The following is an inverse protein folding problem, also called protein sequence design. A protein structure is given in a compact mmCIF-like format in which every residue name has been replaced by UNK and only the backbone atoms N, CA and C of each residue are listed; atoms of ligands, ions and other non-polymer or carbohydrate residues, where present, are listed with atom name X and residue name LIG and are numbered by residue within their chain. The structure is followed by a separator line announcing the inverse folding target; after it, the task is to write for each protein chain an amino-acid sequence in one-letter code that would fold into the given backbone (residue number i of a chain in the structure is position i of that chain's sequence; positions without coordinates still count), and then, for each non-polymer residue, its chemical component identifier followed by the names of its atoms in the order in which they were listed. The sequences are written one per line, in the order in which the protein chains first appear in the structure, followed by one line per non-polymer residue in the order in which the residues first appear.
data_IF_825701690865
#
_entry.id   IF_825701690865
#
_cell.length_a   1.000
_cell.length_b   1.000
_cell.length_c   1.000
_cell.angle_alpha   90.00
_cell.angle_beta   90.00
_cell.angle_gamma   90.00
#
_symmetry.space_group_name_H-M   'P 1'
#
loop_
_entity.id
_entity.type
_entity.pdbx_description
1 polymer ?
#
# COMPACT_ATOMS: atom_id res chain seq x y z
N UNK A 1 -0.02 25.92 8.86
CA UNK A 1 0.02 24.48 8.61
C UNK A 1 1.31 23.93 8.42
N UNK A 2 2.00 22.38 8.58
CA UNK A 2 2.65 21.39 7.68
C UNK A 2 1.65 21.03 7.23
N UNK A 3 1.69 20.75 5.67
CA UNK A 3 1.06 20.24 4.78
C UNK A 3 1.18 18.52 5.32
N UNK A 4 0.59 17.92 6.20
CA UNK A 4 1.07 16.84 6.35
C UNK A 4 1.18 15.46 5.03
N UNK A 5 1.90 14.66 4.97
CA UNK A 5 2.09 13.59 3.48
C UNK A 5 0.70 12.81 3.71
N UNK A 6 0.79 11.88 2.71
CA UNK A 6 -0.54 11.27 3.13
C UNK A 6 -0.17 10.47 3.62
N UNK A 7 1.29 9.76 3.89
CA UNK A 7 1.83 8.75 5.01
C UNK A 7 1.28 9.10 6.03
N UNK A 8 1.47 10.14 6.65
CA UNK A 8 1.26 11.02 7.98
C UNK A 8 -0.06 10.65 8.34
N UNK A 9 -1.21 11.36 7.29
CA UNK A 9 -2.63 11.10 7.62
C UNK A 9 -2.75 9.83 7.54
N UNK A 10 -2.10 8.45 6.68
CA UNK A 10 -2.82 7.29 6.90
C UNK A 10 -2.25 6.38 8.40
N UNK A 11 -1.55 7.02 8.72
CA UNK A 11 -1.21 6.57 9.95
C UNK A 11 -1.39 7.52 11.23
N UNK A 12 -2.00 8.66 11.08
CA UNK A 12 -3.18 9.33 11.77
C UNK A 12 -4.52 8.54 11.92
N UNK A 13 -5.37 8.16 11.09
CA UNK A 13 -6.53 8.23 10.50
C UNK A 13 -6.02 6.20 11.23
N UNK A 14 -5.73 5.34 10.46
CA UNK A 14 -5.67 4.18 11.49
C UNK A 14 -5.21 3.70 12.96
N UNK A 15 -4.25 4.90 13.43
CA UNK A 15 -4.57 5.00 14.82
C UNK A 15 -5.89 5.75 15.84
N UNK A 16 -6.67 6.44 15.06
CA UNK A 16 -7.69 7.34 15.98
C UNK A 16 -8.83 6.31 16.82
N UNK A 17 -9.08 6.92 17.76
CA UNK A 17 -9.91 6.29 18.32
C UNK A 17 -11.22 6.47 18.84
N UNK A 18 -12.40 5.90 17.96
CA UNK A 18 -13.69 6.24 17.46
C UNK A 18 -14.26 6.73 18.95
N UNK A 19 -14.35 5.39 19.68
CA UNK A 19 -14.78 5.96 20.91
C UNK A 19 -14.72 7.62 21.77
N UNK A 20 -13.53 7.86 21.69
CA UNK A 20 -13.22 8.64 22.33
C UNK A 20 -13.50 9.76 21.67
N UNK A 21 -13.44 9.92 20.07
CA UNK A 21 -13.96 11.15 19.48
C UNK A 21 -15.51 11.47 19.73
N UNK A 22 -16.33 10.11 20.13
CA UNK A 22 -17.90 10.45 20.28
C UNK A 22 -18.07 10.94 21.24
N UNK A 23 -17.42 10.52 22.29
CA UNK A 23 -17.38 10.87 24.34
C UNK A 23 -17.47 12.35 23.89
N UNK A 24 -16.58 13.44 23.23
CA UNK A 24 -16.88 14.59 22.94
C UNK A 24 -17.54 15.02 22.19
N UNK A 25 -18.39 14.78 21.14
CA UNK A 25 -18.98 15.39 20.44
C UNK A 25 -20.58 15.92 20.61
N UNK A 26 -20.53 17.10 20.29
CA UNK A 26 -21.92 17.61 20.70
C UNK A 26 -23.21 16.64 19.47
N UNK A 27 -22.71 16.60 18.68
CA UNK A 27 -23.49 16.29 17.48
C UNK A 27 -22.77 15.09 17.47
N UNK A 28 -23.39 13.80 17.62
CA UNK A 28 -22.35 12.37 17.26
C UNK A 28 -22.72 11.87 16.16
N UNK A 29 -23.83 12.07 15.44
CA UNK A 29 -24.44 11.93 14.08
C UNK A 29 -24.13 12.40 13.32
N UNK A 30 -24.14 13.51 13.13
CA UNK A 30 -23.23 14.50 11.78
C UNK A 30 -21.98 14.04 12.10
N UNK A 31 -21.07 14.09 13.18
CA UNK A 31 -19.62 13.58 13.14
C UNK A 31 -19.59 12.59 12.68
N UNK A 32 -20.27 11.41 12.29
CA UNK A 32 -20.01 10.11 12.24
C UNK A 32 -20.00 10.22 10.69
N UNK A 33 -21.19 10.87 10.21
CA UNK A 33 -21.84 11.19 8.90
C UNK A 33 -20.50 11.79 8.21
N UNK A 34 -19.91 12.77 8.90
CA UNK A 34 -18.67 13.54 8.06
C UNK A 34 -17.50 12.94 8.38
N UNK A 35 -16.90 11.72 9.26
CA UNK A 35 -16.60 10.94 9.58
C UNK A 35 -15.77 9.90 8.68
N UNK A 36 -17.59 9.45 8.08
CA UNK A 36 -17.57 8.52 7.08
C UNK A 36 -17.13 8.66 5.85
N UNK A 37 -17.53 10.01 5.31
CA UNK A 37 -17.05 10.59 3.79
C UNK A 37 -15.53 10.94 4.63
N UNK A 38 -14.61 11.68 5.13
CA UNK A 38 -13.79 11.50 4.83
C UNK A 38 -12.57 10.66 5.29
N UNK A 39 -13.17 9.81 6.01
CA UNK A 39 -12.30 8.26 5.72
C UNK A 39 -12.40 7.73 4.22
N UNK A 40 -13.55 8.12 3.60
CA UNK A 40 -13.48 7.22 2.17
C UNK A 40 -13.20 7.98 1.10
N UNK A 41 -12.89 9.55 1.34
CA UNK A 41 -11.80 10.54 0.64
C UNK A 41 -10.33 9.56 0.55
N UNK A 42 -10.09 10.06 2.13
CA UNK A 42 -8.66 9.90 2.05
C UNK A 42 -8.36 7.94 1.87
N UNK A 43 -9.44 7.17 1.78
CA UNK A 43 -8.93 5.75 1.46
C UNK A 43 -8.38 5.40 0.08
N UNK A 44 -9.32 6.51 -0.49
CA UNK A 44 -9.02 6.24 -2.32
C UNK A 44 -8.02 7.58 -2.37
N UNK A 45 -7.68 8.14 -1.94
CA UNK A 45 -6.34 8.67 -2.13
C UNK A 45 -5.04 8.08 -2.12
N UNK A 46 -5.39 7.60 -0.34
CA UNK A 46 -4.16 6.76 0.08
C UNK A 46 -4.17 5.13 -1.18
N UNK A 47 -5.21 4.92 -1.59
CA UNK A 47 -5.21 3.68 -2.67
C UNK A 47 -4.27 3.80 -3.96
N UNK A 48 -4.71 5.12 -4.30
CA UNK A 48 -3.63 5.52 -5.13
C UNK A 48 -2.12 5.62 -5.31
N UNK A 49 -1.86 6.23 -4.14
CA UNK A 49 -1.04 6.49 -4.05
C UNK A 49 0.31 5.26 -3.45
N UNK A 50 -0.77 4.28 -2.56
CA UNK A 50 -0.03 2.98 -2.19
C UNK A 50 0.33 2.31 -3.82
N UNK A 51 -0.96 2.01 -4.14
CA UNK A 51 -0.19 1.37 -5.72
C UNK A 51 0.63 1.94 -6.81
N UNK A 52 0.74 3.34 -6.70
CA UNK A 52 1.48 4.21 -7.25
C UNK A 52 3.43 3.63 -6.35
N UNK A 53 3.08 3.61 -5.46
CA UNK A 53 4.57 3.01 -4.56
C UNK A 53 5.38 2.03 -5.18
N UNK A 54 3.94 0.68 -4.71
CA UNK A 54 3.71 -0.60 -4.91
C UNK A 54 4.63 -1.08 -6.50
N UNK A 55 3.88 -0.22 -7.78
CA UNK A 55 4.48 0.26 -9.37
C UNK A 55 5.96 0.61 -9.56
N UNK A 56 6.41 1.86 -8.78
CA UNK A 56 8.03 2.36 -8.00
C UNK A 56 9.04 0.74 -8.19
N UNK A 57 8.22 0.02 -7.02
CA UNK A 57 8.99 -1.01 -5.98
C UNK A 57 9.06 -2.37 -7.41
N UNK A 58 8.43 -2.46 -8.03
CA UNK A 58 7.90 -3.61 -9.30
C UNK A 58 9.05 -3.06 -10.38
N UNK A 59 8.93 -2.12 -10.71
CA UNK A 59 9.87 -1.58 -11.83
C UNK A 59 11.48 -1.58 -10.96
N UNK A 60 11.99 -1.17 -9.90
CA UNK A 60 13.14 -1.52 -9.23
C UNK A 60 13.42 -3.12 -8.93
N UNK A 61 12.78 -3.73 -8.92
CA UNK A 61 12.58 -5.06 -8.55
C UNK A 61 12.99 -5.73 -10.26
N UNK A 62 12.56 -5.08 -11.24
CA UNK A 62 12.13 -5.52 -12.36
C UNK A 62 13.95 -5.62 -13.24
N UNK A 63 14.43 -4.23 -12.28
CA UNK A 63 15.69 -4.12 -13.02
C UNK A 63 16.82 -4.66 -12.22
N UNK A 64 16.58 -4.77 -11.06
CA UNK A 64 17.70 -5.36 -10.37
C UNK A 64 17.65 -7.40 -10.63
N UNK A 65 16.26 -8.04 -10.95
CA UNK A 65 15.83 -8.95 -11.77
C UNK A 65 17.17 -8.66 -13.43
N UNK A 66 17.13 -8.00 -14.18
CA UNK A 66 17.37 -7.89 -15.44
C UNK A 66 19.05 -7.74 -15.12
N UNK A 67 19.61 -7.09 -14.13
CA UNK A 67 20.86 -6.84 -14.30
C UNK A 67 21.55 -8.89 -13.39
N UNK A 68 20.64 -9.24 -12.95
CA UNK A 68 21.21 -10.22 -11.88
C UNK A 68 21.10 -11.41 -13.56
N UNK A 69 20.12 -11.42 -14.49
CA UNK A 69 20.19 -12.10 -15.24
C UNK A 69 21.35 -11.90 -16.37
N UNK A 70 21.67 -10.52 -16.61
CA UNK A 70 22.82 -10.04 -17.38
C UNK A 70 24.45 -10.46 -16.97
N UNK A 71 24.62 -10.02 -15.27
CA UNK A 71 25.71 -10.55 -14.82
C UNK A 71 25.90 -12.51 -15.19
N UNK A 72 24.42 -13.02 -15.12
CA UNK A 72 24.78 -14.42 -15.54
C UNK A 72 25.12 -14.47 -16.79
N UNK A 73 24.21 -13.78 -17.81
CA UNK A 73 24.69 -14.42 -19.30
C UNK A 73 26.14 -13.90 -19.65
N UNK A 74 26.81 -12.77 -19.15
CA UNK A 74 28.03 -12.56 -19.57
C UNK A 74 29.26 -13.20 -18.78
N UNK A 75 28.78 -14.32 -17.71
CA UNK A 75 29.92 -15.59 -16.58
C UNK A 75 29.55 -16.17 -17.09
N UNK A 76 28.85 -16.48 -18.40
CA UNK A 76 28.64 -17.81 -19.40
C UNK A 76 29.18 -17.25 -20.66
N UNK A 77 29.11 -16.38 -21.39
CA UNK A 77 29.92 -15.79 -22.28
C UNK A 77 31.58 -15.77 -22.23
N UNK A 78 32.03 -15.51 -21.04
CA UNK A 78 33.18 -15.34 -20.34
C UNK A 78 33.97 -16.92 -20.09
N UNK A 79 32.98 -17.57 -19.23
CA UNK A 79 33.01 -19.28 -19.75
C UNK A 79 33.70 -19.88 -20.87
N UNK A 80 32.54 -19.31 -22.08
CA UNK A 80 32.68 -20.01 -23.22
C UNK A 80 34.09 -19.75 -24.34
N UNK A 81 34.38 -18.20 -23.95
CA UNK A 81 35.58 -17.57 -24.46
C UNK A 81 36.43 -17.83 -23.96
N UNK A 82 36.86 -18.31 -22.24
CA UNK A 82 38.06 -18.93 -21.95
C UNK A 82 37.85 -20.26 -22.69
N UNK A 83 37.11 -20.87 -22.48
CA UNK A 83 37.18 -22.65 -23.25
C UNK A 83 37.62 -22.27 -24.65
N UNK A 84 37.19 -21.78 -25.56
CA UNK A 84 37.85 -21.73 -26.76
C UNK A 84 39.23 -20.91 -26.76
N UNK A 85 39.70 -20.04 -25.85
CA UNK A 85 40.73 -19.72 -25.81
C UNK A 85 41.75 -20.79 -25.16
N UNK A 86 41.38 -22.07 -24.91
CA UNK A 86 42.31 -23.15 -24.38
C UNK A 86 42.17 -24.42 -25.52
N UNK A 87 41.06 -24.14 -26.61
CA UNK A 87 40.76 -25.03 -27.59
C UNK A 87 41.81 -24.31 -28.60
N UNK A 88 42.02 -23.21 -28.56
CA UNK A 88 43.31 -22.76 -29.68
C UNK A 88 44.29 -22.90 -28.90
N UNK A 89 44.61 -22.27 -27.56
CA UNK A 89 45.71 -23.15 -27.54
C UNK A 89 46.67 -24.45 -27.72
N UNK A 90 45.65 -25.26 -27.74
CA UNK A 90 45.58 -26.74 -27.64
C UNK A 90 45.84 -27.17 -29.00
N UNK A 91 45.49 -26.44 -30.08
CA UNK A 91 45.37 -26.47 -31.27
C UNK A 91 46.88 -25.48 -32.17
N UNK A 92 47.64 -25.06 -31.26
CA UNK A 92 48.97 -24.09 -31.47
C UNK A 92 48.89 -22.76 -32.13
N UNK A 93 47.27 -22.44 -32.00
CA UNK A 93 47.16 -20.98 -32.48
C UNK A 93 46.85 -19.71 -31.07
N UNK A 94 48.19 -19.89 -30.89
CA UNK A 94 48.41 -18.82 -30.04
C UNK A 94 47.79 -17.13 -30.42
N UNK A 95 47.80 -16.65 -31.51
CA UNK A 95 46.86 -15.44 -31.81
C UNK A 95 45.75 -15.11 -31.62
N UNK A 96 44.62 -16.65 -31.61
CA UNK A 96 43.33 -16.28 -31.46
C UNK A 96 43.32 -17.31 -30.00
N UNK A 97 44.04 -17.84 -29.53
CA UNK A 97 43.87 -17.97 -28.13
C UNK A 97 44.13 -16.59 -27.38
N UNK A 98 44.77 -15.38 -27.63
CA UNK A 98 45.46 -14.39 -26.84
C UNK A 98 44.03 -13.67 -26.85
N UNK A 99 43.22 -13.54 -28.51
CA UNK A 99 42.03 -12.93 -28.83
C UNK A 99 41.16 -13.21 -27.23
N UNK A 100 40.46 -15.01 -27.62
CA UNK A 100 39.39 -14.91 -26.73
C UNK A 100 39.78 -15.03 -25.80
N UNK A 101 40.93 -15.30 -24.72
CA UNK A 101 41.23 -14.39 -23.65
C UNK A 101 40.85 -13.52 -22.83
N UNK A 102 41.13 -12.37 -24.19
CA UNK A 102 40.94 -10.92 -23.78
C UNK A 102 39.41 -10.80 -23.99
N UNK A 103 38.46 -11.47 -24.46
CA UNK A 103 37.14 -11.63 -24.64
C UNK A 103 36.68 -11.80 -23.67
N UNK A 104 37.33 -13.05 -23.07
CA UNK A 104 36.94 -13.73 -21.41
C UNK A 104 37.32 -12.58 -20.07
N UNK A 105 38.42 -12.16 -20.33
CA UNK A 105 38.59 -10.68 -19.22
C UNK A 105 36.93 -9.42 -19.80
N UNK A 106 36.77 -9.01 -20.96
CA UNK A 106 35.86 -7.70 -21.01
C UNK A 106 34.45 -9.05 -20.46
N UNK A 107 34.14 -9.60 -20.77
CA UNK A 107 32.86 -10.75 -20.42
C UNK A 107 32.68 -10.22 -18.90
N UNK A 108 33.99 -10.88 -18.00
CA UNK A 108 33.79 -11.00 -16.99
C UNK A 108 33.92 -9.45 -16.40
N UNK A 109 34.45 -8.33 -16.63
CA UNK A 109 34.40 -6.72 -16.26
C UNK A 109 32.93 -6.55 -16.87
N UNK A 110 32.45 -6.94 -17.96
CA UNK A 110 30.21 -7.01 -17.54
C UNK A 110 29.86 -7.52 -16.61
N UNK A 111 30.01 -9.01 -16.39
CA UNK A 111 29.87 -9.45 -15.35
C UNK A 111 29.96 -8.83 -14.15
N UNK A 112 31.02 -8.60 -13.65
CA UNK A 112 31.02 -7.82 -12.38
C UNK A 112 30.49 -6.20 -12.12
N UNK A 113 30.07 -5.89 -13.40
CA UNK A 113 29.60 -4.25 -13.22
C UNK A 113 27.60 -4.61 -12.87
N UNK A 114 27.22 -5.71 -14.01
CA UNK A 114 26.06 -5.77 -13.28
C UNK A 114 25.65 -6.96 -11.79
N UNK A 115 27.02 -7.48 -11.74
CA UNK A 115 26.70 -8.06 -9.79
C UNK A 115 26.81 -6.71 -9.19
N UNK A 116 27.43 -5.82 -9.48
CA UNK A 116 27.42 -4.52 -8.45
C UNK A 116 26.41 -3.45 -8.69
N UNK A 117 25.80 -3.32 -9.49
CA UNK A 117 24.34 -2.93 -10.09
C UNK A 117 23.05 -3.52 -9.32
N UNK A 118 23.08 -4.41 -9.43
CA UNK A 118 22.36 -5.71 -8.63
C UNK A 118 22.42 -5.70 -7.24
N UNK A 119 23.73 -5.67 -6.36
CA UNK A 119 23.67 -5.28 -4.90
C UNK A 119 23.47 -3.97 -4.44
N UNK A 120 23.75 -3.16 -5.42
CA UNK A 120 23.47 -1.63 -5.35
C UNK A 120 22.10 -1.35 -4.60
N UNK A 121 20.92 -2.26 -5.99
CA UNK A 121 20.04 -1.87 -5.61
C UNK A 121 19.28 -2.58 -4.56
N UNK A 122 19.84 -4.03 -3.51
CA UNK A 122 19.58 -4.68 -2.74
C UNK A 122 18.47 -3.76 -1.27
N UNK A 123 19.83 -2.63 -0.75
CA UNK A 123 18.71 -2.21 0.22
C UNK A 123 18.18 -1.13 -0.05
N UNK A 124 17.95 -0.29 -1.29
CA UNK A 124 17.03 0.00 -2.03
C UNK A 124 15.19 -0.56 -2.02
N UNK A 125 15.61 -1.76 -2.15
CA UNK A 125 14.55 -2.31 -2.74
C UNK A 125 13.95 -3.11 -1.34
N UNK A 126 14.65 -3.41 -0.56
CA UNK A 126 14.21 -3.41 1.13
C UNK A 126 13.65 -2.60 1.66
N UNK A 127 14.06 -1.30 1.54
CA UNK A 127 14.09 0.02 2.14
C UNK A 127 12.05 0.09 1.92
N UNK A 128 11.92 -0.02 0.24
CA UNK A 128 10.99 0.46 -0.63
C UNK A 128 10.07 -0.71 -0.36
N UNK A 129 10.53 -1.77 -0.01
CA UNK A 129 9.68 -2.91 0.09
C UNK A 129 9.04 -2.74 1.52
N UNK A 130 9.50 -2.60 2.92
CA UNK A 130 8.93 -2.01 4.14
C UNK A 130 8.20 -1.00 4.34
N UNK A 131 8.33 -0.25 3.34
CA UNK A 131 7.64 1.32 2.94
C UNK A 131 6.40 0.71 2.54
N UNK A 132 5.60 -0.19 1.45
CA UNK A 132 4.90 -0.44 0.81
C UNK A 132 3.93 -1.49 1.81
N UNK A 133 4.87 -2.32 2.24
CA UNK A 133 4.17 -3.26 4.10
C UNK A 133 3.60 -2.27 4.88
N UNK A 134 4.21 -1.24 5.59
CA UNK A 134 3.72 -0.32 6.08
C UNK A 134 2.27 0.65 5.70
N UNK A 135 2.57 0.91 4.62
CA UNK A 135 1.54 1.37 3.70
C UNK A 135 0.21 0.94 3.54
N UNK A 136 0.44 -0.52 2.96
CA UNK A 136 -0.94 -1.58 2.72
C UNK A 136 -1.64 -2.11 4.19
N UNK A 137 -0.70 -1.93 5.00
CA UNK A 137 -1.03 -2.26 6.96
C UNK A 137 -1.99 -1.11 7.05
N UNK A 138 -1.13 0.35 7.16
CA UNK A 138 -2.37 1.45 7.61
C UNK A 138 -3.60 1.30 6.74
N UNK A 139 -3.09 1.03 5.26
CA UNK A 139 -4.70 1.22 4.44
C UNK A 139 -5.64 0.59 4.66
N UNK A 140 -5.18 -0.63 5.25
CA UNK A 140 -6.32 -1.83 6.06
C UNK A 140 -7.15 -1.58 7.35
N UNK A 141 -6.16 -1.03 8.23
CA UNK A 141 -6.73 -0.45 9.42
C UNK A 141 -7.74 0.49 9.26
N UNK A 142 -7.33 1.66 8.07
CA UNK A 142 -8.18 2.68 7.81
C UNK A 142 -9.67 2.33 7.07
N UNK A 143 -9.30 0.99 6.69
CA UNK A 143 -10.75 0.19 5.55
C UNK A 143 -11.20 -0.59 7.14
N UNK A 144 -11.33 -0.58 8.34
CA UNK A 144 -11.50 -1.30 9.17
C UNK A 144 -12.15 -0.23 9.93
N UNK A 145 -11.51 1.02 10.24
CA UNK A 145 -12.18 1.74 11.08
C UNK A 145 -13.19 2.71 10.46
N UNK A 146 -13.06 2.52 8.69
CA UNK A 146 -14.71 2.87 7.85
C UNK A 146 -15.84 2.01 8.58
N UNK A 147 -15.18 0.67 8.53
CA UNK A 147 -16.49 -0.11 8.76
C UNK A 147 -17.18 0.22 10.19
N UNK A 148 -16.06 0.36 11.55
CA UNK A 148 -16.27 0.72 12.65
C UNK A 148 -17.57 2.03 12.51
N UNK A 149 -16.99 3.06 11.72
CA UNK A 149 -17.60 4.14 12.00
C UNK A 149 -18.84 3.87 11.23
N UNK A 150 -19.27 3.54 10.21
CA UNK A 150 -20.11 3.01 9.03
C UNK A 150 -21.32 2.66 10.55
N UNK A 151 -20.51 1.37 10.86
CA UNK A 151 -21.36 0.54 11.86
C UNK A 151 -22.34 1.03 13.22
N UNK A 152 -21.40 2.38 13.47
CA UNK A 152 -21.95 3.20 14.76
C UNK A 152 -22.71 4.04 14.47
N UNK A 153 -22.84 4.34 13.12
CA UNK A 153 -23.32 5.55 12.14
C UNK A 153 -24.82 5.33 12.41
N UNK A 154 -24.94 3.62 11.88
CA UNK A 154 -26.25 2.93 11.50
C UNK A 154 -26.94 2.76 12.59
N UNK A 155 -26.29 2.56 13.87
CA UNK A 155 -26.82 2.25 14.82
C UNK A 155 -27.41 3.62 15.79
N UNK A 156 -27.08 4.57 15.71
CA UNK A 156 -27.58 5.77 16.01
C UNK A 156 -28.61 5.92 15.09
N UNK A 157 -28.40 6.42 14.03
CA UNK A 157 -29.62 6.64 12.72
C UNK A 157 -30.94 5.82 13.51
N UNK A 158 -30.58 4.42 13.67
CA UNK A 158 -31.70 3.13 14.33
C UNK A 158 -32.16 3.75 15.56
N UNK A 159 -31.33 3.95 16.36
CA UNK A 159 -31.79 4.61 17.79
C UNK A 159 -32.53 6.26 17.64
N UNK A 160 -32.20 6.77 16.90
CA UNK A 160 -32.86 7.66 16.75
C UNK A 160 -33.92 7.51 16.75
N UNK A 161 -34.53 6.96 14.79
CA UNK A 161 -35.86 6.42 14.15
C UNK A 161 -36.32 5.84 15.49
N UNK A 162 -35.89 5.22 16.09
CA UNK A 162 -36.61 4.27 16.89
C UNK A 162 -37.72 5.02 18.12
N UNK A 163 -36.45 6.11 18.56
CA UNK A 163 -36.89 6.99 19.89
C UNK A 163 -37.95 7.90 19.25
N UNK A 164 -37.99 8.21 17.81
CA UNK A 164 -38.83 9.29 17.01
C UNK A 164 -40.59 8.48 16.98
N UNK A 165 -40.09 7.20 16.84
CA UNK A 165 -41.55 6.43 16.61
C UNK A 165 -42.38 6.27 18.10
N UNK A 166 -40.81 6.33 18.68
CA UNK A 166 -41.84 6.27 20.59
C UNK A 166 -42.68 7.26 20.55
N UNK A 167 -41.91 8.32 20.53
CA UNK A 167 -42.37 9.59 21.00
C UNK A 167 -43.95 9.71 20.31
N UNK A 168 -43.71 9.59 19.12
CA UNK A 168 -45.11 9.55 17.78
C UNK A 168 -46.49 8.94 18.97
N UNK A 169 -45.91 7.69 19.02
CA UNK A 169 -47.10 6.92 19.37
C UNK A 169 -47.36 7.55 20.75
N UNK A 170 -46.58 7.45 22.07
CA UNK A 170 -47.13 8.47 23.27
C UNK A 170 -47.74 9.57 22.71
N UNK A 171 -47.66 10.63 22.00
CA UNK A 171 -48.18 12.09 21.54
C UNK A 171 -49.60 11.54 21.08
N UNK A 172 -50.05 10.46 20.15
CA UNK A 172 -51.01 10.03 19.99
C UNK A 172 -51.98 9.42 20.89
N UNK A 173 -51.22 8.49 21.74
CA UNK A 173 -51.75 7.81 22.83
C UNK A 173 -52.16 8.96 24.13
N UNK A 174 -51.43 10.11 24.12
CA UNK A 174 -52.33 10.83 24.77
C UNK A 174 -53.55 11.95 24.06
N UNK A 175 -53.23 12.36 22.73
CA UNK A 175 -55.14 12.58 21.97
C UNK A 175 -55.40 11.81 22.03
N UNK A 176 -55.69 10.55 22.14
CA UNK A 176 -56.49 9.92 22.41
C UNK A 176 -57.26 9.55 23.45
N UNK A 177 -56.94 10.09 25.15
CA UNK A 177 -57.00 9.47 26.00
C UNK A 177 -57.87 11.15 26.70
N UNK A 178 -57.68 12.03 25.70
CA UNK A 178 -58.16 13.44 26.10
C UNK A 178 -59.40 14.04 25.18
N UNK A 179 -59.45 13.00 24.23
CA UNK A 179 -60.94 13.03 23.45
C UNK A 179 -62.02 12.33 24.19
N UNK A 180 -62.63 13.19 25.27
CA UNK A 180 -64.32 12.81 25.87
C UNK A 180 -65.40 12.87 24.84
N UNK A 181 -65.65 11.97 24.15
CA UNK A 181 -66.88 12.42 23.41
C UNK A 181 -67.96 13.22 24.34
N UNK A 182 -69.32 14.48 23.53
CA UNK A 182 -70.19 15.10 24.33
C UNK A 182 -71.24 14.02 24.77
N UNK A 183 -71.78 14.07 25.54
CA UNK A 183 -73.27 13.27 26.03
C UNK A 183 -74.25 14.01 25.66
N UNK A 184 -74.76 13.23 24.82
CA UNK A 184 -76.20 13.24 24.28
C UNK A 184 -77.27 13.55 25.32
#
# INVERSE_FOLDING_TARGET
MVKQSIFGRIAQLAKANINALLDQAEDPQKMLDQMVRDYSNNIAEAESAVAQTIGNLRMLQADYNEDVKNAQDWGNKALAASRKADEYRASGNAADAVKFDNLAKVAIQRQMSAENEAKAAEPNIASQSEVVDKLKSGLDQMKGKLNELTSKRNELVARSKTVAAQTQVHDASRASTSWTPPAR
#
